data_IF_837363835312
#
_entry.id   IF_837363835312
#
_cell.length_a   1.000
_cell.length_b   1.000
_cell.length_c   1.000
_cell.angle_alpha   90.00
_cell.angle_beta   90.00
_cell.angle_gamma   90.00
#
_symmetry.space_group_name_H-M   'P 1'
#
loop_
_entity.id
_entity.type
_entity.pdbx_description
1 polymer ?
#
# COMPACT_ATOMS: atom_id res chain seq x y z
N UNK A 1 -4.08 8.56 -15.24
CA UNK A 1 -2.40 7.69 -15.05
C UNK A 1 -2.55 7.93 -13.33
N UNK A 2 -1.98 6.87 -12.65
CA UNK A 2 -1.88 7.01 -11.17
C UNK A 2 -0.60 6.74 -11.32
N UNK A 3 0.36 7.66 -10.24
CA UNK A 3 1.82 7.12 -9.86
C UNK A 3 1.88 6.67 -9.00
N UNK A 4 2.04 5.35 -8.87
CA UNK A 4 1.97 4.78 -7.28
C UNK A 4 3.85 5.00 -6.56
N UNK A 5 3.71 5.14 -5.36
CA UNK A 5 5.27 5.88 -4.73
C UNK A 5 4.73 4.19 -3.88
N UNK A 6 6.18 3.44 -3.72
CA UNK A 6 6.17 2.44 -2.60
C UNK A 6 6.93 2.77 -1.62
N UNK A 7 5.62 2.36 -1.14
CA UNK A 7 6.11 2.42 0.71
C UNK A 7 7.53 1.80 1.26
N UNK A 8 8.18 2.22 1.87
CA UNK A 8 9.52 1.37 2.53
C UNK A 8 9.40 0.71 3.26
N UNK A 9 8.53 -0.35 3.05
CA UNK A 9 8.82 -1.54 3.90
C UNK A 9 9.74 -3.04 3.64
N UNK A 10 9.65 -3.65 4.63
CA UNK A 10 10.74 -4.45 4.65
C UNK A 10 9.77 -6.09 4.23
N UNK A 11 8.96 -5.79 3.50
CA UNK A 11 8.31 -7.20 3.13
C UNK A 11 7.30 -6.87 1.90
N UNK A 12 7.47 -8.34 0.82
CA UNK A 12 6.37 -7.79 -0.29
C UNK A 12 4.73 -8.79 0.10
N UNK A 13 4.17 -7.54 -0.51
CA UNK A 13 3.00 -8.47 -0.01
C UNK A 13 2.37 -9.59 -1.09
N UNK A 14 2.09 -10.59 -0.99
CA UNK A 14 2.26 -12.30 -1.66
C UNK A 14 1.07 -12.95 -0.63
N UNK A 15 -0.19 -12.26 -1.15
CA UNK A 15 -1.66 -12.83 -0.05
C UNK A 15 -2.65 -13.61 -1.07
N UNK A 16 -2.96 -14.36 -0.23
CA UNK A 16 -4.43 -15.05 -0.80
C UNK A 16 -5.76 -14.46 -0.44
N UNK A 17 -5.54 -13.90 0.81
CA UNK A 17 -6.56 -13.38 1.88
C UNK A 17 -6.27 -11.94 1.84
N UNK A 18 -7.39 -11.43 2.21
CA UNK A 18 -7.01 -9.86 2.65
C UNK A 18 -8.43 -9.62 4.12
N UNK A 19 -8.24 -9.42 4.89
CA UNK A 19 -9.02 -8.65 6.19
C UNK A 19 -9.11 -7.60 6.65
N UNK A 20 -9.96 -6.66 6.25
CA UNK A 20 -9.37 -5.33 7.13
C UNK A 20 -11.03 -5.00 8.13
N UNK A 21 -10.45 -4.58 9.53
CA UNK A 21 -10.86 -4.35 10.65
C UNK A 21 -11.22 -3.09 10.63
N UNK A 22 -12.60 -2.35 9.90
CA UNK A 22 -12.53 -0.95 10.58
C UNK A 22 -13.10 -0.30 11.88
N UNK A 23 -12.59 0.61 12.41
CA UNK A 23 -12.99 1.02 14.12
C UNK A 23 -13.21 2.41 14.01
N UNK A 24 -14.17 2.94 13.42
CA UNK A 24 -15.08 4.31 13.51
C UNK A 24 -14.10 5.28 14.35
N UNK A 25 -13.98 5.31 15.96
CA UNK A 25 -13.09 5.58 16.36
C UNK A 25 -11.62 5.70 16.78
N UNK A 26 -11.17 4.81 16.07
CA UNK A 26 -9.69 4.51 16.53
C UNK A 26 -8.90 4.08 14.93
N UNK A 27 -9.20 4.03 14.11
CA UNK A 27 -8.27 2.62 13.52
C UNK A 27 -8.81 1.92 12.08
N UNK A 28 -7.96 1.79 11.09
CA UNK A 28 -8.43 0.56 9.71
C UNK A 28 -6.87 -0.33 10.39
N UNK A 29 -7.03 -1.60 10.57
CA UNK A 29 -5.97 -2.76 10.51
C UNK A 29 -6.53 -3.56 9.23
N UNK A 30 -5.26 -3.49 8.34
CA UNK A 30 -5.22 -4.68 7.31
C UNK A 30 -4.61 -5.76 7.41
N UNK A 31 -4.85 -6.83 8.01
CA UNK A 31 -4.01 -8.15 7.68
C UNK A 31 -3.84 -9.02 6.43
N UNK A 32 -2.81 -9.19 6.14
CA UNK A 32 -2.53 -9.70 4.82
C UNK A 32 -0.82 -10.99 5.07
N UNK A 33 -0.51 -11.54 4.16
CA UNK A 33 0.40 -12.58 3.91
C UNK A 33 1.67 -11.96 2.78
N UNK A 34 2.59 -11.71 3.18
CA UNK A 34 3.64 -10.93 2.66
C UNK A 34 4.93 -12.26 2.60
N UNK A 35 6.15 -12.26 1.96
CA UNK A 35 7.63 -12.11 1.60
C UNK A 35 8.13 -11.29 2.85
N UNK A 36 8.96 -12.13 3.45
CA UNK A 36 10.11 -11.05 3.94
C UNK A 36 11.72 -11.12 3.07
N UNK A 37 12.45 -10.68 3.12
CA UNK A 37 13.42 -10.49 2.37
C UNK A 37 14.26 -12.19 2.13
N UNK A 38 14.30 -12.82 3.74
CA UNK A 38 14.75 -13.86 3.61
C UNK A 38 14.21 -15.29 2.83
N UNK A 39 13.15 -14.73 3.05
CA UNK A 39 11.85 -15.66 1.91
C UNK A 39 11.27 -15.27 0.73
N UNK A 40 11.79 -14.23 0.16
CA UNK A 40 11.53 -14.23 -1.14
C UNK A 40 12.52 -14.99 -2.51
N UNK A 41 13.43 -15.17 -1.78
CA UNK A 41 13.83 -15.68 -3.36
C UNK A 41 13.20 -16.99 -3.22
N UNK A 42 13.17 -18.22 -2.41
CA UNK A 42 12.74 -19.76 -2.50
C UNK A 42 11.23 -19.48 -2.23
N UNK A 43 10.51 -18.51 -1.87
CA UNK A 43 9.10 -18.53 -1.88
C UNK A 43 8.53 -19.32 -0.86
N UNK A 44 9.27 -20.55 -0.03
CA UNK A 44 8.98 -20.85 0.47
C UNK A 44 7.61 -20.70 2.06
N UNK A 45 7.73 -19.71 2.17
CA UNK A 45 7.34 -19.02 3.58
C UNK A 45 6.82 -18.03 3.38
N UNK A 46 5.26 -17.59 3.68
CA UNK A 46 4.63 -16.75 4.15
C UNK A 46 4.14 -16.39 5.56
N UNK A 47 4.84 -14.71 5.73
CA UNK A 47 4.43 -14.41 7.26
C UNK A 47 3.43 -13.37 7.30
N UNK A 48 2.30 -13.33 8.15
CA UNK A 48 1.13 -12.96 8.03
C UNK A 48 1.75 -11.72 9.01
N UNK A 49 1.26 -10.44 8.27
CA UNK A 49 1.36 -9.02 8.79
C UNK A 49 0.12 -7.94 9.09
N UNK A 50 0.43 -7.21 9.90
CA UNK A 50 -0.47 -6.60 10.06
C UNK A 50 -0.34 -4.74 9.87
N UNK A 51 -0.72 -3.87 9.33
CA UNK A 51 -0.83 -2.59 9.14
C UNK A 51 -2.10 -2.37 9.91
N UNK A 52 -2.13 -0.98 10.76
CA UNK A 52 -2.99 -0.29 10.80
C UNK A 52 -2.46 1.43 10.48
N UNK A 53 -3.35 1.54 10.16
CA UNK A 53 -3.44 3.23 9.61
C UNK A 53 -4.73 3.96 10.88
N UNK A 54 -3.99 5.21 11.38
CA UNK A 54 -4.57 6.23 12.10
C UNK A 54 -5.61 7.29 11.30
N UNK A 55 -6.38 7.93 12.34
CA UNK A 55 -6.78 8.47 11.78
C UNK A 55 -7.15 8.56 10.07
N UNK A 56 -8.21 7.86 10.06
CA UNK A 56 -8.63 7.07 8.44
C UNK A 56 -9.84 8.17 8.35
N UNK A 57 -9.63 8.84 6.90
CA UNK A 57 -10.84 9.79 6.67
C UNK A 57 -12.28 8.49 6.18
N UNK A 58 -11.94 7.74 5.07
CA UNK A 58 -12.15 7.07 4.06
C UNK A 58 -11.40 6.14 4.02
N UNK A 59 -12.40 4.26 3.69
CA UNK A 59 -11.38 3.52 2.99
C UNK A 59 -12.46 2.59 2.44
N UNK A 60 -12.03 2.11 0.69
CA UNK A 60 -12.45 1.32 0.07
C UNK A 60 -12.09 0.30 -0.06
N UNK A 61 -12.63 -1.31 0.19
CA UNK A 61 -12.64 -2.43 -0.41
C UNK A 61 -12.80 -2.69 -1.69
N UNK A 62 -12.14 -3.17 -2.73
CA UNK A 62 -12.56 -3.08 -4.14
C UNK A 62 -12.10 -4.89 -4.44
N UNK A 63 -13.73 -5.82 -4.80
CA UNK A 63 -13.47 -6.70 -5.41
C UNK A 63 -13.10 -6.98 -6.74
N UNK A 64 -11.87 -6.38 -7.54
CA UNK A 64 -11.29 -6.59 -8.37
C UNK A 64 -9.56 -6.49 -8.71
N UNK A 65 -8.67 -7.21 -9.18
CA UNK A 65 -7.41 -7.20 -8.99
C UNK A 65 -6.79 -6.31 -9.92
N UNK A 66 -6.39 -5.30 -9.24
CA UNK A 66 -5.54 -3.93 -9.44
C UNK A 66 -5.37 -3.66 -10.58
N UNK A 67 -4.25 -4.38 -10.91
CA UNK A 67 -3.51 -4.20 -12.24
C UNK A 67 -4.24 -4.75 -13.57
N UNK A 68 -5.43 -5.49 -13.71
CA UNK A 68 -6.32 -5.70 -14.55
C UNK A 68 -7.46 -4.40 -14.70
N UNK A 69 -7.75 -4.19 -13.58
CA UNK A 69 -9.09 -2.91 -13.69
C UNK A 69 -8.47 -2.16 -13.67
N UNK A 70 -6.76 -1.45 -13.74
CA UNK A 70 -6.33 -0.50 -13.60
C UNK A 70 -5.37 -0.49 -14.85
N UNK A 71 -5.57 -1.49 -15.73
CA UNK A 71 -4.21 -1.81 -16.72
C UNK A 71 -3.87 -0.60 -17.92
N UNK A 72 -2.99 0.13 -17.76
CA UNK A 72 -1.97 0.92 -18.68
C UNK A 72 -2.56 2.24 -18.10
N UNK A 73 -3.42 2.24 -17.01
CA UNK A 73 -3.99 3.26 -16.12
C UNK A 73 -2.97 3.63 -14.57
N UNK A 74 -1.72 3.08 -14.60
CA UNK A 74 -1.33 3.36 -13.63
C UNK A 74 0.55 2.90 -13.67
N UNK A 75 1.48 3.33 -12.97
CA UNK A 75 2.94 3.19 -13.19
C UNK A 75 3.61 3.26 -11.53
N UNK A 76 4.10 2.26 -11.07
CA UNK A 76 4.82 2.53 -10.51
C UNK A 76 6.37 3.27 -10.11
N UNK A 77 6.51 4.23 -9.77
CA UNK A 77 7.92 5.08 -9.17
C UNK A 77 8.69 4.51 -9.31
N UNK A 78 9.61 4.59 -10.71
CA UNK A 78 10.75 3.85 -11.03
C UNK A 78 12.00 4.27 -9.73
N UNK A 79 12.48 3.64 -9.07
CA UNK A 79 13.45 3.87 -7.82
C UNK A 79 14.45 3.42 -8.36
N UNK A 80 14.60 2.42 -8.93
CA UNK A 80 15.48 1.96 -9.53
C UNK A 80 16.39 2.18 -10.49
N UNK A 81 17.52 3.22 -10.20
CA UNK A 81 18.06 4.23 -11.18
C UNK A 81 19.35 3.19 -11.48
N UNK A 82 19.44 1.97 -11.14
CA UNK A 82 20.60 1.41 -11.41
C UNK A 82 20.57 0.15 -12.28
N UNK A 83 19.25 -0.31 -12.44
CA UNK A 83 18.78 -1.53 -13.48
C UNK A 83 19.44 -2.40 -12.72
N UNK A 84 19.07 -2.47 -11.19
CA UNK A 84 19.75 -3.96 -10.42
C UNK A 84 18.19 -5.03 -10.08
N UNK A 85 18.65 -6.23 -9.77
CA UNK A 85 17.44 -7.24 -9.82
C UNK A 85 16.19 -6.26 -8.23
N UNK A 86 15.56 -6.66 -8.06
CA UNK A 86 14.29 -6.20 -7.05
C UNK A 86 15.10 -6.88 -5.74
N UNK A 87 15.62 -8.05 -6.12
CA UNK A 87 16.06 -8.78 -4.56
C UNK A 87 17.50 -7.57 -4.07
N UNK A 88 18.59 -7.47 -5.19
CA UNK A 88 19.27 -6.48 -5.06
C UNK A 88 19.32 -5.07 -4.49
N UNK A 89 18.25 -4.76 -5.13
CA UNK A 89 17.37 -3.31 -4.79
C UNK A 89 17.51 -3.27 -3.05
N UNK A 90 16.43 -4.24 -2.96
CA UNK A 90 15.57 -4.42 -1.48
C UNK A 90 16.92 -5.14 -0.42
N UNK A 91 17.82 -5.85 -0.92
CA UNK A 91 19.07 -5.80 -0.30
C UNK A 91 19.76 -4.64 0.10
N UNK A 92 20.11 -3.73 -0.64
CA UNK A 92 20.87 -2.40 -0.55
C UNK A 92 20.13 -1.24 0.24
N UNK A 93 18.40 -1.06 -0.36
CA UNK A 93 17.65 -0.18 0.39
C UNK A 93 16.95 -0.43 1.79
N UNK A 94 16.62 -1.60 2.28
CA UNK A 94 15.89 -2.49 3.07
C UNK A 94 14.49 -2.44 3.06
N UNK A 95 14.08 -2.20 1.62
CA UNK A 95 12.84 -2.30 0.80
C UNK A 95 12.54 -2.97 -0.21
N UNK A 96 11.48 -3.20 -0.26
CA UNK A 96 10.73 -3.70 -1.99
C UNK A 96 10.54 -3.02 -2.98
N UNK A 97 11.04 -2.49 -4.14
CA UNK A 97 10.57 -1.64 -4.89
C UNK A 97 9.47 -1.36 -5.37
N UNK A 98 8.39 -2.74 -5.36
CA UNK A 98 7.07 -2.58 -5.50
C UNK A 98 6.64 -3.44 -4.69
N UNK A 99 6.16 -3.50 -3.66
CA UNK A 99 6.03 -3.67 -2.47
C UNK A 99 4.56 -4.70 -2.75
N UNK A 100 3.67 -4.33 -3.14
CA UNK A 100 1.90 -4.16 -2.96
C UNK A 100 1.77 -3.02 -2.20
N UNK A 101 2.23 -2.03 -1.38
CA UNK A 101 2.08 -1.24 -0.98
C UNK A 101 2.63 0.36 -0.98
N UNK A 102 1.58 0.94 -1.40
CA UNK A 102 1.91 2.52 -2.17
C UNK A 102 1.10 3.44 -1.59
N UNK A 103 1.48 4.82 -1.60
CA UNK A 103 1.19 6.28 -1.44
C UNK A 103 0.71 6.58 -3.22
N UNK A 104 -0.45 7.26 -3.47
CA UNK A 104 -0.76 7.77 -4.86
C UNK A 104 -0.14 9.07 -4.44
N UNK A 105 0.59 9.43 -5.40
CA UNK A 105 1.08 10.53 -5.91
C UNK A 105 -0.66 11.39 -6.73
N UNK A 106 -0.72 12.42 -6.36
CA UNK A 106 -1.21 13.74 -7.19
C UNK A 106 -2.61 13.09 -6.89
N UNK A 107 -3.24 12.48 -5.76
CA UNK A 107 -4.15 11.70 -5.76
C UNK A 107 -5.54 12.99 -5.76
N UNK A 108 -6.36 12.58 -6.72
CA UNK A 108 -7.67 13.45 -7.18
C UNK A 108 -8.58 12.95 -6.12
N UNK A 109 -8.71 11.45 -5.59
CA UNK A 109 -9.79 11.60 -4.72
C UNK A 109 -9.37 11.97 -3.42
N UNK A 110 -8.54 11.79 -2.97
CA UNK A 110 -7.61 13.12 -1.72
C UNK A 110 -7.81 14.73 -1.91
N UNK A 111 -7.81 15.04 -2.65
CA UNK A 111 -7.74 16.82 -3.23
C UNK A 111 -9.24 16.96 -3.37
N UNK A 112 -10.21 16.22 -3.68
CA UNK A 112 -11.80 16.61 -3.50
C UNK A 112 -12.36 16.22 -2.15
N UNK A 113 -11.74 14.91 -1.39
CA UNK A 113 -12.48 14.87 -0.10
C UNK A 113 -11.50 16.00 0.70
N UNK A 114 -10.56 16.42 0.87
CA UNK A 114 -9.53 17.72 1.72
C UNK A 114 -10.76 18.71 2.43
N UNK A 115 -11.57 19.25 1.51
CA UNK A 115 -12.71 19.99 1.89
C UNK A 115 -13.70 19.50 2.66
N UNK A 116 -14.07 17.89 2.88
CA UNK A 116 -14.78 17.46 3.12
C UNK A 116 -14.84 17.20 4.56
N UNK A 117 -13.40 16.38 4.81
CA UNK A 117 -12.44 15.48 5.98
C UNK A 117 -11.27 16.43 6.54
N UNK A 118 -10.65 17.57 6.04
CA UNK A 118 -9.59 17.89 6.22
C UNK A 118 -9.71 19.65 6.13
N UNK A 119 -10.86 20.49 6.12
CA UNK A 119 -10.59 22.02 5.57
C UNK A 119 -9.64 22.54 6.02
N UNK A 120 -9.37 22.48 6.95
CA UNK A 120 -8.23 23.10 7.85
C UNK A 120 -6.68 22.82 7.47
N UNK A 121 -6.56 21.48 6.53
CA UNK A 121 -5.29 21.07 6.54
C UNK A 121 -4.13 20.42 7.88
N UNK A 122 -5.39 20.12 8.61
CA UNK A 122 -4.41 19.51 10.12
C UNK A 122 -4.44 18.43 10.31
N UNK A 123 -4.94 17.44 9.29
CA UNK A 123 -5.35 15.81 9.65
C UNK A 123 -4.05 15.07 8.74
N UNK A 124 -3.22 15.83 7.53
CA UNK A 124 -1.74 15.43 6.77
C UNK A 124 -2.27 14.52 6.41
N UNK A 125 -3.82 13.86 5.81
CA UNK A 125 -3.99 13.08 5.09
C UNK A 125 -3.55 12.38 3.51
N UNK A 126 -3.55 11.61 3.84
CA UNK A 126 -2.51 10.86 2.33
C UNK A 126 -3.21 9.75 1.77
N UNK A 127 -3.52 9.31 0.68
CA UNK A 127 -3.99 8.63 0.01
C UNK A 127 -2.91 7.07 -0.40
N UNK A 128 -3.32 6.12 0.03
CA UNK A 128 -2.92 5.20 0.51
C UNK A 128 -3.58 4.08 -0.39
N UNK A 129 -2.72 2.85 -0.77
CA UNK A 129 -3.12 1.68 -2.09
C UNK A 129 -2.11 0.40 -1.29
N UNK A 130 -3.23 -0.84 -0.91
CA UNK A 130 -2.39 -2.14 -0.98
C UNK A 130 -3.55 -3.31 -2.00
N UNK A 131 -2.22 -3.56 -2.67
CA UNK A 131 -3.19 -5.04 -3.45
C UNK A 131 -3.19 -6.01 -2.52
N UNK A 132 -4.30 -6.54 -2.97
CA UNK A 132 -4.26 -8.10 -2.94
C UNK A 132 -4.33 -8.90 -4.14
N UNK A 133 -4.75 -10.01 -3.72
CA UNK A 133 -5.00 -11.43 -4.96
C UNK A 133 -5.79 -10.65 -6.11
N UNK A 134 -6.95 -10.69 -5.66
CA UNK A 134 -8.37 -10.61 -6.87
C UNK A 134 -9.21 -9.24 -5.68
N UNK A 135 -7.92 -8.12 -5.38
CA UNK A 135 -8.97 -6.88 -4.61
C UNK A 135 -7.93 -6.22 -4.37
N UNK A 136 -8.14 -5.03 -3.88
CA UNK A 136 -7.02 -3.95 -3.37
C UNK A 136 -7.73 -2.84 -2.40
N UNK A 137 -7.49 -2.46 -1.77
CA UNK A 137 -7.72 -1.50 -0.82
C UNK A 137 -7.24 -0.48 -0.70
N UNK A 138 -8.08 0.67 -0.79
CA UNK A 138 -7.57 2.51 -1.12
C UNK A 138 -8.38 2.95 0.55
N UNK A 139 -7.23 4.06 0.77
CA UNK A 139 -7.68 4.32 2.12
C UNK A 139 -7.13 5.92 1.95
N UNK A 140 -7.71 7.14 2.45
CA UNK A 140 -7.27 7.90 3.05
C UNK A 140 -6.63 7.98 4.46
N UNK A 141 -5.79 8.30 4.75
CA UNK A 141 -5.41 7.92 6.48
C UNK A 141 -4.11 8.95 6.38
N UNK A 142 -4.24 9.60 8.10
CA UNK A 142 -2.65 10.45 8.18
C UNK A 142 -1.41 9.62 8.14
N UNK A 143 -1.18 8.39 8.58
CA UNK A 143 0.00 7.74 8.60
C UNK A 143 -0.80 6.07 9.40
N UNK A 144 0.58 5.10 9.49
CA UNK A 144 0.07 3.80 9.85
C UNK A 144 1.58 3.41 10.94
N UNK A 145 1.25 2.19 10.98
CA UNK A 145 2.35 1.90 11.49
C UNK A 145 1.96 0.28 10.78
N UNK A 146 3.15 -0.85 11.16
CA UNK A 146 3.19 -2.23 11.20
C UNK A 146 3.38 -3.14 12.39
N UNK A 147 2.73 -4.14 12.34
CA UNK A 147 3.01 -5.08 13.72
C UNK A 147 3.34 -6.45 12.72
#
# INVERSE_FOLDING_TARGET
MKILIPEEVDFKISTTDLFVEYKERNSAKIKLESFLLEDFKQKEKRTTIQIEFKLVAELKCISLNFQESNYENFEILDINEENVSEYEFWVINGYHPSSGFYQIDDSHWLKESKERYDPRNRLNLKHYLIEGYDSYVELLASNYVIN
#
